data_IF_506210892272
#
_entry.id   IF_506210892272
#
_cell.length_a   1.000
_cell.length_b   1.000
_cell.length_c   1.000
_cell.angle_alpha   90.00
_cell.angle_beta   90.00
_cell.angle_gamma   90.00
#
_symmetry.space_group_name_H-M   'P 1'
#
loop_
_entity.id
_entity.type
_entity.pdbx_description
1 polymer ?
#
# COMPACT_ATOMS: atom_id res chain seq x y z
N UNK A 1 6.98 22.01 -21.52
CA UNK A 1 6.29 22.71 -20.45
C UNK A 1 6.12 21.18 -19.69
N UNK A 2 6.61 20.25 -19.03
CA UNK A 2 6.25 19.49 -18.18
C UNK A 2 4.46 19.97 -17.62
N UNK A 3 3.67 18.93 -18.12
CA UNK A 3 2.25 19.64 -17.53
C UNK A 3 2.66 18.84 -15.93
N UNK A 4 2.48 19.82 -14.98
CA UNK A 4 2.58 19.64 -13.54
C UNK A 4 1.03 18.75 -13.61
N UNK A 5 0.86 17.27 -13.59
CA UNK A 5 -0.03 17.11 -13.04
C UNK A 5 -0.95 17.64 -11.50
N UNK A 6 -2.13 17.92 -11.51
CA UNK A 6 -3.02 18.81 -10.46
C UNK A 6 -3.12 17.22 -9.37
N UNK A 7 -2.77 16.29 -9.92
CA UNK A 7 -3.22 15.11 -9.17
C UNK A 7 -1.91 14.18 -8.28
N UNK A 8 -2.53 14.37 -7.11
CA UNK A 8 -1.96 14.04 -5.89
C UNK A 8 -0.83 12.04 -6.10
N UNK A 9 -0.12 12.64 -5.77
CA UNK A 9 1.04 11.19 -5.82
C UNK A 9 1.53 11.07 -4.56
N UNK A 10 1.94 9.80 -4.49
CA UNK A 10 2.89 9.55 -3.40
C UNK A 10 4.55 9.98 -3.92
N UNK A 11 5.09 10.32 -3.08
CA UNK A 11 6.70 10.79 -2.85
C UNK A 11 7.64 10.23 -1.92
N UNK A 12 8.28 9.69 -1.76
CA UNK A 12 9.40 8.95 -0.97
C UNK A 12 10.40 10.09 -0.30
N UNK A 13 10.17 10.52 1.02
CA UNK A 13 11.08 11.71 1.48
C UNK A 13 11.98 10.85 2.63
N UNK A 14 13.33 11.31 2.15
CA UNK A 14 14.29 10.90 3.18
C UNK A 14 15.00 11.60 4.31
N UNK A 15 14.62 10.91 5.22
CA UNK A 15 15.12 11.47 6.92
C UNK A 15 16.05 11.03 7.46
N UNK A 16 16.61 11.83 8.34
CA UNK A 16 17.62 10.96 9.67
C UNK A 16 16.95 10.10 9.98
N UNK A 17 17.78 9.08 10.40
CA UNK A 17 17.23 7.94 11.22
C UNK A 17 16.51 8.25 12.70
N UNK A 18 15.37 7.51 13.19
CA UNK A 18 14.93 7.83 13.91
C UNK A 18 14.17 9.04 14.40
N UNK A 19 14.27 9.82 13.01
CA UNK A 19 12.83 11.11 12.97
C UNK A 19 11.80 10.93 11.91
N UNK A 20 11.79 9.65 11.42
CA UNK A 20 10.34 9.57 10.26
C UNK A 20 9.23 9.62 11.00
N UNK A 21 8.97 9.70 12.26
CA UNK A 21 8.10 10.08 12.68
C UNK A 21 7.74 11.31 13.65
N UNK A 22 8.83 11.83 13.58
CA UNK A 22 8.83 13.18 13.98
C UNK A 22 8.36 14.32 12.55
N UNK A 23 9.34 13.62 11.51
CA UNK A 23 8.99 14.21 10.35
C UNK A 23 7.37 14.69 10.00
N UNK A 24 6.93 12.88 10.17
CA UNK A 24 5.61 12.56 9.52
C UNK A 24 4.64 14.18 10.21
N UNK A 25 4.81 14.16 12.03
CA UNK A 25 4.20 14.85 12.64
C UNK A 25 4.26 16.47 12.36
N UNK A 26 5.46 16.71 12.00
CA UNK A 26 5.88 18.41 11.81
C UNK A 26 5.64 18.85 10.46
N UNK A 27 5.20 17.34 9.98
CA UNK A 27 4.89 18.14 8.24
C UNK A 27 3.29 18.42 8.40
N UNK A 28 2.70 17.53 9.04
CA UNK A 28 1.29 16.99 8.99
C UNK A 28 0.87 18.88 9.75
N UNK A 29 1.46 18.56 11.15
CA UNK A 29 1.20 20.74 11.53
C UNK A 29 1.64 21.34 10.74
N UNK A 30 2.74 21.59 10.28
CA UNK A 30 2.79 22.51 8.75
C UNK A 30 1.55 22.56 7.72
N UNK A 31 1.38 21.62 7.51
CA UNK A 31 0.01 21.09 6.31
C UNK A 31 -0.91 22.13 7.07
N UNK A 32 -1.19 21.98 8.52
CA UNK A 32 -2.78 22.30 8.87
C UNK A 32 -2.78 23.80 9.11
N UNK A 33 -1.44 24.38 9.61
CA UNK A 33 -1.19 25.85 9.96
C UNK A 33 -0.99 26.55 8.43
N UNK A 34 -0.42 25.60 7.11
CA UNK A 34 -0.70 26.76 5.69
C UNK A 34 -1.73 26.28 5.44
N UNK A 35 -2.53 25.73 5.36
CA UNK A 35 -4.03 24.74 4.80
C UNK A 35 -3.70 24.68 3.84
N UNK A 36 -2.57 23.19 3.50
CA UNK A 36 -2.39 22.69 2.25
C UNK A 36 -3.43 21.59 2.34
N UNK A 37 -4.37 20.94 2.67
CA UNK A 37 -4.63 19.96 2.88
C UNK A 37 -5.11 19.42 1.45
N UNK A 38 -5.36 20.44 0.77
CA UNK A 38 -5.32 20.10 -0.84
C UNK A 38 -4.38 20.06 -1.50
N UNK A 39 -3.48 20.16 -1.20
CA UNK A 39 -2.10 20.05 -1.69
C UNK A 39 -1.54 18.77 -1.14
N UNK A 40 -1.06 18.54 0.48
CA UNK A 40 -0.50 17.97 0.99
C UNK A 40 -1.81 16.60 1.18
N UNK A 41 -2.02 15.46 0.97
CA UNK A 41 -3.65 15.01 1.09
C UNK A 41 -3.27 13.57 2.46
N UNK A 42 -2.11 13.23 2.49
CA UNK A 42 -1.43 12.06 3.75
C UNK A 42 0.26 12.09 3.82
N UNK A 43 0.49 11.27 4.75
CA UNK A 43 1.52 11.54 5.29
C UNK A 43 1.57 10.26 5.83
N UNK A 44 2.66 9.32 5.59
CA UNK A 44 3.00 7.80 5.87
C UNK A 44 4.14 7.77 6.47
N UNK A 45 4.32 6.90 7.50
CA UNK A 45 5.68 6.38 7.82
C UNK A 45 5.45 4.43 7.51
N UNK A 46 6.30 3.95 6.62
CA UNK A 46 5.88 2.90 6.40
C UNK A 46 6.24 1.85 7.20
N UNK A 47 5.43 1.23 8.27
CA UNK A 47 5.86 0.08 9.30
C UNK A 47 4.66 -0.90 8.69
N UNK A 48 5.25 -2.23 9.70
CA UNK A 48 5.03 -3.54 9.70
C UNK A 48 4.72 -3.72 11.14
N UNK A 49 3.22 -4.35 11.18
CA UNK A 49 3.65 -5.20 12.97
C UNK A 49 4.19 -6.41 12.59
N UNK A 50 4.98 -6.90 13.39
CA UNK A 50 5.79 -8.15 13.49
C UNK A 50 5.56 -8.57 15.35
N UNK A 51 5.16 -10.13 14.94
CA UNK A 51 5.41 -10.66 16.15
C UNK A 51 6.80 -10.73 16.78
N UNK A 52 6.84 -10.31 17.65
CA UNK A 52 7.82 -10.41 18.47
C UNK A 52 7.79 -11.58 20.23
N UNK A 53 8.76 -12.70 20.67
CA UNK A 53 8.74 -12.93 21.57
C UNK A 53 9.75 -12.94 22.60
N UNK A 54 9.12 -11.89 23.24
CA UNK A 54 10.06 -11.55 24.65
C UNK A 54 9.46 -11.93 26.14
N UNK A 55 10.39 -12.19 26.78
CA UNK A 55 10.53 -12.96 28.41
C UNK A 55 9.35 -14.36 28.66
N UNK A 56 8.74 -14.83 27.13
CA UNK A 56 7.76 -15.67 26.86
C UNK A 56 6.27 -15.05 26.72
N UNK A 57 6.76 -14.10 26.04
CA UNK A 57 4.96 -13.49 26.07
C UNK A 57 5.56 -13.00 24.30
N UNK A 58 4.62 -13.23 23.66
CA UNK A 58 3.89 -13.20 21.96
C UNK A 58 3.50 -11.30 22.22
N UNK A 59 4.49 -10.43 21.37
CA UNK A 59 4.06 -8.85 21.59
C UNK A 59 4.02 -8.19 20.14
N UNK A 60 2.86 -7.82 19.53
CA UNK A 60 3.17 -7.36 18.55
C UNK A 60 3.91 -6.10 18.26
N UNK A 61 5.27 -5.76 17.78
CA UNK A 61 5.95 -4.69 17.70
C UNK A 61 6.15 -3.86 16.55
N UNK A 62 5.97 -2.60 16.35
CA UNK A 62 5.81 -2.14 15.11
C UNK A 62 7.41 -1.60 14.39
N UNK A 63 7.53 -2.38 13.45
CA UNK A 63 8.90 -2.51 12.64
C UNK A 63 8.76 -1.24 11.23
N UNK A 64 9.88 -0.72 11.85
CA UNK A 64 9.83 0.10 9.99
C UNK A 64 10.52 -0.75 8.47
N UNK A 65 9.31 -0.36 8.19
CA UNK A 65 9.82 -1.21 6.45
C UNK A 65 11.33 -0.49 5.88
N UNK A 66 10.95 0.95 5.87
CA UNK A 66 12.12 1.53 5.68
C UNK A 66 12.62 2.88 6.51
N UNK A 67 13.31 2.15 7.49
CA UNK A 67 14.07 3.38 8.51
C UNK A 67 15.17 4.55 7.63
N UNK A 68 14.34 5.49 7.76
CA UNK A 68 14.47 7.13 7.51
C UNK A 68 13.83 7.18 6.06
N UNK A 69 12.71 6.99 5.97
CA UNK A 69 11.70 7.19 4.77
C UNK A 69 10.45 7.42 5.15
N UNK A 70 10.17 8.95 4.76
CA UNK A 70 8.27 9.11 4.82
C UNK A 70 7.97 9.12 3.85
N UNK A 71 6.35 8.18 3.37
CA UNK A 71 5.49 8.64 2.66
C UNK A 71 4.79 9.92 2.49
N UNK A 72 4.86 10.91 1.36
CA UNK A 72 3.47 12.01 1.31
C UNK A 72 2.91 12.11 0.11
N UNK A 73 1.65 12.05 0.20
CA UNK A 73 0.62 11.72 -0.53
C UNK A 73 0.20 13.28 -1.03
N UNK A 74 0.95 14.13 -2.23
CA UNK A 74 0.99 15.23 -2.45
C UNK A 74 0.96 15.66 -4.04
N UNK A 75 0.59 16.93 -4.42
CA UNK A 75 0.85 17.44 -5.51
C UNK A 75 1.81 18.43 -5.69
N UNK A 76 2.73 17.59 -6.41
CA UNK A 76 3.98 18.74 -6.52
C UNK A 76 3.91 19.38 -7.37
N UNK A 77 4.34 20.70 -6.56
CA UNK A 77 4.66 22.65 -6.60
C UNK A 77 5.87 22.88 -6.34
N UNK A 78 6.04 23.43 -6.54
CA UNK A 78 7.32 24.53 -5.93
C UNK A 78 6.56 24.56 -4.10
N UNK A 79 5.81 25.43 -4.06
CA UNK A 79 5.13 25.59 -2.62
C UNK A 79 5.27 24.27 -1.86
N UNK A 80 4.58 22.80 -2.09
CA UNK A 80 4.43 22.02 -1.52
C UNK A 80 6.67 21.36 -1.25
N UNK A 81 6.85 21.38 -2.66
CA UNK A 81 8.45 20.98 -2.70
C UNK A 81 9.32 21.36 -1.55
N UNK A 82 9.11 22.64 -1.15
CA UNK A 82 9.48 23.26 -0.12
C UNK A 82 9.39 23.02 1.02
N UNK A 83 7.74 23.71 1.70
CA UNK A 83 7.51 23.32 3.06
C UNK A 83 7.77 21.67 3.55
N UNK A 84 8.04 20.89 2.00
CA UNK A 84 8.65 19.30 2.87
C UNK A 84 9.67 19.11 2.99
N UNK A 85 10.61 19.90 1.94
CA UNK A 85 12.48 20.26 2.27
C UNK A 85 12.54 20.59 3.29
N UNK A 86 11.84 21.20 3.98
CA UNK A 86 12.25 22.32 4.67
C UNK A 86 11.64 22.00 6.21
N UNK A 87 11.67 21.06 6.23
CA UNK A 87 10.62 20.09 7.49
C UNK A 87 11.42 19.95 8.35
N UNK A 88 11.85 20.21 9.39
CA UNK A 88 13.21 19.42 10.33
C UNK A 88 13.32 18.37 10.17
N UNK A 89 14.59 17.47 10.27
CA UNK A 89 14.77 15.89 10.52
C UNK A 89 14.76 15.78 8.59
N UNK A 90 14.32 16.34 7.63
CA UNK A 90 13.98 15.59 6.65
C UNK A 90 15.43 16.25 5.60
N UNK A 91 15.62 15.26 5.26
CA UNK A 91 17.03 15.71 4.38
C UNK A 91 16.72 15.94 2.66
N UNK A 92 15.65 15.78 1.96
CA UNK A 92 14.84 15.95 0.92
C UNK A 92 14.45 14.59 0.17
N UNK A 93 14.18 15.03 -1.30
CA UNK A 93 12.95 13.97 -2.01
C UNK A 93 13.87 12.68 -2.12
N UNK A 94 13.53 11.66 -2.35
CA UNK A 94 14.73 10.29 -3.53
C UNK A 94 14.03 10.73 -4.25
N UNK A 95 14.53 10.80 -5.72
CA UNK A 95 15.41 10.68 -6.47
C UNK A 95 16.35 11.34 -7.65
N UNK A 96 16.23 11.11 -8.57
CA UNK A 96 17.75 11.67 -9.58
C UNK A 96 17.84 13.05 -10.00
N UNK A 97 18.90 13.68 -9.26
CA UNK A 97 19.25 14.98 -8.75
C UNK A 97 18.47 15.80 -8.52
N UNK A 98 18.06 14.99 -7.37
CA UNK A 98 17.33 15.45 -6.00
C UNK A 98 15.29 16.03 -6.51
N UNK A 99 15.30 15.73 -7.89
CA UNK A 99 13.90 16.12 -8.20
C UNK A 99 13.02 14.61 -7.83
N UNK A 100 11.55 14.80 -7.16
CA UNK A 100 10.94 13.78 -6.61
C UNK A 100 10.18 13.09 -7.82
N UNK A 101 10.98 11.66 -7.96
CA UNK A 101 9.59 10.72 -8.24
C UNK A 101 9.07 10.27 -7.44
N UNK A 102 7.44 10.36 -8.56
CA UNK A 102 6.39 9.63 -7.87
C UNK A 102 6.39 8.22 -7.57
N UNK A 103 6.05 7.76 -6.71
CA UNK A 103 6.04 6.07 -6.30
C UNK A 103 4.56 5.73 -7.84
N UNK A 104 5.06 4.41 -8.20
CA UNK A 104 4.13 3.73 -8.79
C UNK A 104 3.16 3.12 -8.37
N UNK A 105 2.02 2.71 -9.13
CA UNK A 105 0.97 2.04 -8.30
C UNK A 105 1.32 1.02 -7.40
N UNK A 106 1.88 -0.16 -8.12
CA UNK A 106 2.16 -1.43 -7.51
C UNK A 106 3.41 -0.94 -6.41
N UNK A 107 4.12 -0.24 -6.29
CA UNK A 107 5.07 0.27 -5.33
C UNK A 107 4.09 0.87 -4.12
N UNK A 108 3.46 1.62 -4.03
CA UNK A 108 2.30 2.35 -3.35
C UNK A 108 1.42 0.69 -2.54
N UNK A 109 1.33 0.21 -3.62
CA UNK A 109 0.18 -0.95 -2.58
C UNK A 109 1.73 -2.28 -2.06
N UNK A 110 2.65 -2.47 -2.73
CA UNK A 110 4.04 -3.38 -1.71
C UNK A 110 4.49 -2.65 -0.54
N UNK A 111 3.99 -1.20 -0.38
CA UNK A 111 4.46 -0.43 0.70
C UNK A 111 3.68 -0.35 1.83
N UNK A 112 2.06 -1.36 1.55
CA UNK A 112 0.95 -1.23 2.04
C UNK A 112 0.57 0.19 2.35
N UNK A 113 0.51 1.16 1.82
CA UNK A 113 0.34 2.78 2.01
C UNK A 113 -1.20 3.20 1.46
N UNK A 114 -1.62 2.20 0.62
CA UNK A 114 -2.93 2.49 0.30
C UNK A 114 -3.58 0.88 -0.30
N UNK A 115 -4.05 0.69 0.15
CA UNK A 115 -4.68 -0.55 0.08
C UNK A 115 -5.32 -0.17 -1.84
N UNK A 116 -4.86 -1.15 -2.30
CA UNK A 116 -5.26 -0.85 -4.04
C UNK A 116 -7.24 -1.07 -3.82
N UNK A 117 -7.42 0.12 -4.72
CA UNK A 117 -8.86 0.05 -4.65
C UNK A 117 -9.55 -1.15 -4.60
N UNK A 118 -10.67 -1.60 -3.72
CA UNK A 118 -10.96 -2.71 -4.23
C UNK A 118 -11.41 -3.43 -5.11
N UNK A 119 -11.10 -4.27 -5.59
CA UNK A 119 -11.39 -5.45 -6.60
C UNK A 119 -12.48 -5.29 -6.25
N UNK A 120 -13.24 -4.74 -7.21
CA UNK A 120 -14.72 -5.17 -7.42
C UNK A 120 -14.78 -6.08 -7.66
N UNK A 121 -14.65 -7.31 -7.40
CA UNK A 121 -15.30 -8.91 -7.49
C UNK A 121 -16.37 -9.53 -7.86
N UNK A 122 -16.26 -9.34 -9.02
CA UNK A 122 -17.63 -9.21 -9.71
C UNK A 122 -18.34 -11.07 -9.40
N UNK A 123 -18.06 -11.32 -8.48
CA UNK A 123 -18.53 -12.95 -8.07
C UNK A 123 -18.90 -12.58 -6.57
N UNK A 124 -19.53 -13.76 -6.11
CA UNK A 124 -20.08 -13.44 -4.61
C UNK A 124 -20.11 -15.35 -3.89
N UNK A 125 -20.39 -15.12 -2.87
CA UNK A 125 -20.00 -16.52 -2.34
C UNK A 125 -21.18 -17.63 -2.88
N UNK A 126 -20.74 -18.62 -3.34
CA UNK A 126 -21.91 -19.47 -3.90
C UNK A 126 -21.53 -19.35 -4.92
N UNK A 127 -21.10 -18.39 -5.63
CA UNK A 127 -20.70 -18.95 -7.51
C UNK A 127 -19.45 -19.59 -7.86
N UNK A 128 -19.78 -19.94 -8.87
CA UNK A 128 -18.85 -21.05 -9.67
C UNK A 128 -18.06 -20.06 -10.34
N UNK A 129 -16.89 -20.55 -10.23
CA UNK A 129 -15.74 -19.57 -11.10
C UNK A 129 -14.54 -20.20 -11.78
N UNK A 130 -14.04 -19.93 -12.61
CA UNK A 130 -13.19 -20.11 -13.34
C UNK A 130 -11.38 -20.21 -12.62
N UNK A 131 -10.65 -20.79 -12.40
CA UNK A 131 -9.52 -20.47 -12.13
C UNK A 131 -8.72 -20.20 -13.45
N UNK A 132 -7.95 -18.83 -13.75
CA UNK A 132 -7.50 -18.85 -14.78
C UNK A 132 -5.73 -18.91 -15.00
N UNK A 133 -5.18 -18.37 -13.96
CA UNK A 133 -3.83 -18.64 -13.61
C UNK A 133 -3.63 -20.00 -12.47
N UNK A 134 -2.22 -20.18 -12.65
CA UNK A 134 -1.81 -20.92 -11.42
C UNK A 134 -1.89 -21.94 -11.36
N UNK A 135 -1.40 -22.97 -10.24
CA UNK A 135 -1.41 -24.73 -10.17
C UNK A 135 -2.57 -25.26 -10.82
N UNK A 136 -3.72 -24.51 -10.42
CA UNK A 136 -5.39 -25.02 -10.63
C UNK A 136 -5.75 -24.35 -12.11
N UNK A 137 -5.29 -23.67 -12.47
CA UNK A 137 -5.45 -23.08 -13.82
C UNK A 137 -6.53 -23.86 -15.24
N UNK A 138 -7.30 -23.50 -15.44
CA UNK A 138 -8.72 -24.11 -15.86
C UNK A 138 -9.32 -24.88 -15.44
N UNK A 139 -9.54 -25.24 -13.92
CA UNK A 139 -10.44 -25.74 -12.93
C UNK A 139 -11.67 -24.77 -12.52
N UNK A 140 -12.70 -25.24 -12.33
CA UNK A 140 -13.67 -24.34 -11.70
C UNK A 140 -14.35 -24.40 -10.00
N UNK A 141 -14.07 -23.73 -9.30
CA UNK A 141 -14.65 -23.95 -8.17
C UNK A 141 -15.46 -23.11 -7.65
N UNK A 142 -16.58 -23.65 -6.75
CA UNK A 142 -17.37 -22.67 -6.10
C UNK A 142 -16.97 -22.12 -4.71
N UNK A 143 -17.23 -20.68 -4.97
CA UNK A 143 -16.60 -19.85 -3.55
C UNK A 143 -17.62 -20.01 -2.25
N UNK A 144 -16.58 -20.39 -1.40
CA UNK A 144 -16.96 -20.38 -0.35
C UNK A 144 -16.40 -19.24 0.97
N UNK A 145 -15.50 -18.58 0.20
CA UNK A 145 -15.23 -17.41 1.06
C UNK A 145 -14.65 -16.22 0.41
N UNK A 146 -14.54 -15.10 0.40
CA UNK A 146 -13.70 -13.90 0.05
C UNK A 146 -12.78 -13.08 0.99
N UNK A 147 -12.00 -13.36 1.17
CA UNK A 147 -11.11 -12.53 2.09
C UNK A 147 -10.59 -11.24 1.01
N UNK A 148 -11.03 -10.21 0.92
CA UNK A 148 -10.73 -9.02 1.27
C UNK A 148 -9.36 -8.02 1.52
N UNK A 149 -8.89 -8.79 2.52
CA UNK A 149 -8.02 -8.32 3.05
C UNK A 149 -6.57 -8.82 2.81
N UNK A 150 -6.47 -9.82 2.43
CA UNK A 150 -5.42 -10.94 2.21
C UNK A 150 -5.96 -11.16 0.12
N UNK A 151 -6.28 -10.47 -0.16
CA UNK A 151 -6.78 -10.67 -1.74
C UNK A 151 -6.74 -12.11 -1.94
N UNK A 152 -7.57 -12.55 -1.63
CA UNK A 152 -7.59 -14.38 -1.71
C UNK A 152 -9.09 -14.56 -1.45
N UNK A 153 -9.77 -15.82 -2.28
CA UNK A 153 -10.79 -16.30 -2.05
C UNK A 153 -10.29 -17.62 -1.86
N UNK A 154 -11.49 -18.62 -1.39
CA UNK A 154 -11.49 -19.71 -0.86
C UNK A 154 -12.58 -20.38 -1.19
N UNK A 155 -11.97 -21.17 -2.24
CA UNK A 155 -12.88 -21.95 -3.36
C UNK A 155 -13.14 -23.33 -3.07
N UNK A 156 -13.91 -24.61 -3.16
CA UNK A 156 -14.29 -25.84 -3.34
C UNK A 156 -14.15 -26.23 -5.06
N UNK A 157 -12.92 -26.34 -5.14
CA UNK A 157 -12.31 -26.98 -6.71
C UNK A 157 -12.84 -28.51 -6.37
N UNK A 158 -13.25 -29.42 -7.77
CA UNK A 158 -13.55 -30.52 -8.14
C UNK A 158 -12.81 -31.19 -9.01
N UNK A 159 -11.55 -31.72 -7.94
CA UNK A 159 -10.24 -32.39 -8.67
C UNK A 159 -11.20 -33.87 -8.73
N UNK A 160 -10.73 -34.62 -9.75
CA UNK A 160 -10.72 -36.47 -9.74
C UNK A 160 -11.86 -36.76 -8.95
N UNK A 161 -13.27 -35.89 -9.00
CA UNK A 161 -14.20 -36.71 -8.29
C UNK A 161 -14.97 -35.97 -6.78
N UNK A 162 -13.78 -35.34 -6.59
CA UNK A 162 -13.55 -35.00 -5.00
C UNK A 162 -13.68 -33.20 -5.13
N UNK A 163 -13.91 -33.04 -3.83
CA UNK A 163 -14.08 -31.45 -3.45
C UNK A 163 -12.83 -31.24 -2.34
N UNK A 164 -11.88 -30.73 -3.34
CA UNK A 164 -10.94 -30.02 -2.91
C UNK A 164 -10.76 -28.55 -2.22
N UNK A 165 -10.56 -28.29 -0.54
CA UNK A 165 -10.52 -26.58 -0.84
C UNK A 165 -9.00 -26.15 -1.07
N UNK A 166 -9.34 -25.12 -1.71
CA UNK A 166 -8.49 -24.37 -2.78
C UNK A 166 -8.33 -23.27 -1.87
N UNK A 167 -7.18 -22.29 -1.89
CA UNK A 167 -7.29 -20.94 -1.86
C UNK A 167 -6.17 -20.21 -3.01
N UNK A 168 -6.99 -19.21 -3.72
CA UNK A 168 -6.30 -18.63 -5.02
C UNK A 168 -6.36 -17.16 -4.92
N UNK A 169 -5.50 -16.52 -6.07
CA UNK A 169 -5.32 -14.82 -5.28
C UNK A 169 -6.83 -14.39 -5.97
N UNK A 170 -7.66 -13.59 -5.63
CA UNK A 170 -8.79 -12.90 -6.29
C UNK A 170 -8.91 -12.49 -7.94
N UNK A 171 -7.45 -12.18 -8.37
CA UNK A 171 -6.96 -11.77 -9.59
C UNK A 171 -6.75 -13.34 -10.36
N UNK A 172 -7.05 -14.23 -9.82
CA UNK A 172 -6.70 -15.70 -10.51
C UNK A 172 -8.33 -16.25 -10.71
N UNK A 173 -8.95 -15.84 -10.48
CA UNK A 173 -10.43 -16.09 -10.50
C UNK A 173 -11.93 -15.51 -11.65
N UNK A 174 -11.99 -15.54 -12.32
CA UNK A 174 -12.86 -14.97 -13.35
C UNK A 174 -14.49 -15.81 -13.44
N UNK A 175 -15.54 -15.36 -13.75
CA UNK A 175 -16.85 -15.70 -13.66
C UNK A 175 -16.67 -16.36 -15.06
N UNK A 176 -17.35 -17.81 -15.17
CA UNK A 176 -17.31 -18.31 -16.26
C UNK A 176 -18.13 -17.99 -17.54
#
# INVERSE_FOLDING_TARGET
MEEQSNEALWYVVHTYSGYENKVATDLQTMVENRRLQDLICDIKVPTEMVPEIKDGKERMVEHKLFPGYVLVKMVMDDDTWYVVRNTRGCTGFVGPASKPVPLTAEEVEKMGVEKAAPLTVDFNVGDTVQITAGPLEGFMGLVEGIDTESFKVKLKVNMFGRETPAEVDIAQVELP
#
